data_IF_125866423133
#
_entry.id   IF_125866423133
#
_cell.length_a   1.000
_cell.length_b   1.000
_cell.length_c   1.000
_cell.angle_alpha   90.00
_cell.angle_beta   90.00
_cell.angle_gamma   90.00
#
_symmetry.space_group_name_H-M   'P 1'
#
loop_
_entity.id
_entity.type
_entity.pdbx_description
1 polymer ?
#
# COMPACT_ATOMS: atom_id res chain seq x y z
N UNK A 1 -17.54 7.51 -31.35
CA UNK A 1 -16.54 8.75 -31.19
C UNK A 1 -15.94 8.11 -29.44
N UNK A 2 -14.87 8.28 -29.32
CA UNK A 2 -14.38 8.09 -28.03
C UNK A 2 -15.34 9.04 -26.85
N UNK A 3 -15.81 10.33 -26.97
CA UNK A 3 -17.42 10.23 -25.65
C UNK A 3 -18.20 9.03 -25.73
N UNK A 4 -18.77 9.05 -26.85
CA UNK A 4 -19.77 7.78 -26.67
C UNK A 4 -19.41 5.99 -25.92
N UNK A 5 -18.22 5.82 -25.75
CA UNK A 5 -17.83 5.20 -25.30
C UNK A 5 -17.35 5.10 -23.88
N UNK A 6 -17.02 6.38 -23.45
CA UNK A 6 -16.61 6.84 -22.57
C UNK A 6 -18.01 6.82 -21.29
N UNK A 7 -18.69 7.18 -22.25
CA UNK A 7 -20.42 7.53 -21.60
C UNK A 7 -21.26 6.33 -21.28
N UNK A 8 -20.79 4.67 -22.04
CA UNK A 8 -21.16 3.47 -22.03
C UNK A 8 -20.97 2.70 -20.69
N UNK A 9 -22.08 2.66 -20.14
CA UNK A 9 -22.17 2.03 -19.06
C UNK A 9 -21.30 0.39 -19.25
N UNK A 10 -21.17 -0.11 -19.96
CA UNK A 10 -20.49 -1.79 -19.96
C UNK A 10 -19.35 -1.33 -20.40
N UNK A 11 -19.06 -0.63 -21.35
CA UNK A 11 -17.63 -0.24 -21.54
C UNK A 11 -16.79 0.10 -19.93
N UNK A 12 -17.74 1.16 -19.57
CA UNK A 12 -17.01 1.93 -17.93
C UNK A 12 -16.32 0.64 -17.15
N UNK A 13 -17.81 -0.18 -17.13
CA UNK A 13 -17.84 -1.55 -16.29
C UNK A 13 -16.72 -2.39 -16.74
N UNK A 14 -16.23 -2.94 -17.83
CA UNK A 14 -15.46 -3.57 -18.39
C UNK A 14 -13.89 -3.11 -18.39
N UNK A 15 -13.82 -1.26 -18.24
CA UNK A 15 -12.50 -0.90 -18.12
C UNK A 15 -12.36 -1.23 -16.17
N UNK A 16 -13.34 -1.22 -15.50
CA UNK A 16 -13.05 -1.31 -13.56
C UNK A 16 -12.73 -2.67 -13.84
N UNK A 17 -13.62 -3.49 -14.25
CA UNK A 17 -12.63 -4.93 -14.11
C UNK A 17 -11.45 -5.12 -14.74
N UNK A 18 -11.14 -4.74 -15.93
CA UNK A 18 -9.60 -5.36 -16.38
C UNK A 18 -8.93 -4.40 -15.58
N UNK A 19 -8.63 -3.33 -14.90
CA UNK A 19 -8.32 -2.16 -14.31
C UNK A 19 -7.93 -2.78 -12.90
N UNK A 20 -8.63 -3.24 -11.92
CA UNK A 20 -8.91 -3.20 -10.69
C UNK A 20 -9.46 -4.63 -10.68
N UNK A 21 -9.63 -5.49 -11.35
CA UNK A 21 -10.36 -6.83 -11.12
C UNK A 21 -11.71 -6.56 -10.34
N UNK A 22 -12.09 -8.23 -10.22
CA UNK A 22 -13.75 -8.09 -10.05
C UNK A 22 -13.68 -7.38 -7.96
N UNK A 23 -13.00 -7.95 -7.31
CA UNK A 23 -12.75 -7.54 -6.12
C UNK A 23 -12.66 -6.06 -5.81
N UNK A 24 -11.90 -5.22 -6.57
CA UNK A 24 -11.89 -3.91 -6.30
C UNK A 24 -12.68 -2.33 -7.21
N UNK A 25 -13.44 -3.56 -8.28
CA UNK A 25 -14.46 -3.03 -9.08
C UNK A 25 -15.15 -1.84 -8.46
N UNK A 26 -16.07 -2.27 -7.71
CA UNK A 26 -16.94 -1.42 -7.45
C UNK A 26 -16.59 -0.64 -5.92
N UNK A 27 -15.75 -0.71 -5.70
CA UNK A 27 -14.69 0.71 -4.64
C UNK A 27 -14.27 1.56 -5.94
N UNK A 28 -13.50 1.19 -6.35
CA UNK A 28 -12.86 2.15 -7.44
C UNK A 28 -14.19 3.08 -8.21
N UNK A 29 -15.39 2.08 -8.58
CA UNK A 29 -16.37 2.98 -9.55
C UNK A 29 -16.82 4.02 -8.02
N UNK A 30 -17.12 3.86 -7.34
CA UNK A 30 -17.69 4.83 -5.92
C UNK A 30 -16.76 5.66 -5.51
N UNK A 31 -15.17 5.61 -5.47
CA UNK A 31 -14.17 6.60 -5.47
C UNK A 31 -13.77 7.13 -6.42
N UNK A 32 -14.43 7.32 -7.65
CA UNK A 32 -14.45 8.09 -9.27
C UNK A 32 -15.57 8.52 -8.98
N UNK A 33 -16.25 8.91 -8.39
CA UNK A 33 -17.36 9.79 -8.11
C UNK A 33 -18.44 9.88 -9.04
N UNK A 34 -19.34 10.52 -9.00
CA UNK A 34 -20.87 10.57 -9.46
C UNK A 34 -20.67 10.79 -11.24
N UNK A 35 -19.67 11.26 -11.02
CA UNK A 35 -18.90 11.68 -13.33
C UNK A 35 -18.68 10.01 -13.83
N UNK A 36 -18.54 9.40 -12.83
CA UNK A 36 -18.50 7.73 -13.49
C UNK A 36 -19.36 6.75 -13.37
N UNK A 37 -19.60 6.77 -11.88
CA UNK A 37 -20.55 5.69 -11.43
C UNK A 37 -21.93 6.21 -11.49
N UNK A 38 -22.96 5.75 -12.03
CA UNK A 38 -24.43 5.74 -12.33
C UNK A 38 -25.19 4.39 -12.08
N UNK A 39 -26.35 4.27 -12.04
CA UNK A 39 -27.26 3.16 -11.87
C UNK A 39 -26.70 2.01 -12.59
N UNK A 40 -27.18 2.57 -13.69
CA UNK A 40 -26.52 1.07 -15.39
C UNK A 40 -24.93 0.93 -14.87
N UNK A 41 -24.17 1.74 -14.58
CA UNK A 41 -22.93 0.63 -14.48
C UNK A 41 -22.70 0.38 -13.12
N UNK A 42 -23.51 0.50 -12.10
CA UNK A 42 -23.58 -0.38 -10.53
C UNK A 42 -24.19 -1.56 -10.87
N UNK A 43 -25.50 -1.61 -11.28
CA UNK A 43 -26.20 -3.08 -11.92
C UNK A 43 -25.78 -3.58 -12.72
N UNK A 44 -24.88 -3.41 -13.26
CA UNK A 44 -23.77 -3.97 -14.63
C UNK A 44 -22.42 -4.37 -13.78
N UNK A 45 -22.23 -4.14 -12.93
CA UNK A 45 -20.88 -4.66 -11.82
C UNK A 45 -21.80 -5.71 -11.13
N UNK A 46 -22.87 -5.30 -10.95
CA UNK A 46 -23.53 -6.47 -9.83
C UNK A 46 -23.47 -7.72 -10.62
N UNK A 47 -24.36 -7.66 -12.03
CA UNK A 47 -24.69 -8.36 -12.67
C UNK A 47 -23.24 -9.50 -13.29
N UNK A 48 -22.25 -8.86 -13.21
CA UNK A 48 -21.05 -9.24 -14.06
C UNK A 48 -20.23 -10.05 -12.61
N UNK A 49 -21.13 -10.37 -11.21
CA UNK A 49 -20.54 -11.11 -10.25
C UNK A 49 -19.01 -10.31 -9.92
N UNK A 50 -18.99 -9.40 -9.37
CA UNK A 50 -18.08 -8.00 -8.48
C UNK A 50 -18.00 -8.50 -7.23
N UNK A 51 -16.81 -8.79 -6.63
CA UNK A 51 -17.30 -9.03 -4.84
C UNK A 51 -17.82 -7.92 -4.34
N UNK A 52 -18.89 -8.60 -3.54
CA UNK A 52 -20.00 -7.12 -3.05
C UNK A 52 -19.79 -7.68 -0.98
N UNK A 53 -19.02 -7.45 -0.27
CA UNK A 53 -18.82 -7.66 0.71
C UNK A 53 -19.63 -6.61 1.52
N UNK A 54 -19.96 -7.10 2.85
CA UNK A 54 -20.34 -6.62 4.02
C UNK A 54 -19.44 -5.00 4.26
N UNK A 55 -18.40 -5.10 4.65
CA UNK A 55 -17.47 -4.34 4.71
C UNK A 55 -17.86 -3.28 3.80
N UNK A 56 -17.96 -3.49 2.45
CA UNK A 56 -18.03 -2.55 1.82
C UNK A 56 -18.93 -1.77 2.10
N UNK A 57 -20.30 -2.27 2.43
CA UNK A 57 -21.70 -1.80 2.68
C UNK A 57 -21.05 -0.65 3.88
N UNK A 58 -20.81 -1.48 4.80
CA UNK A 58 -20.36 -0.83 6.16
C UNK A 58 -19.57 0.49 5.69
N UNK A 59 -18.55 0.37 5.37
CA UNK A 59 -17.75 1.78 4.92
C UNK A 59 -18.45 2.52 3.85
N UNK A 60 -19.78 2.32 3.13
CA UNK A 60 -20.01 3.44 2.53
C UNK A 60 -20.92 4.11 3.44
N UNK A 61 -21.85 3.27 4.26
CA UNK A 61 -22.57 4.29 5.41
C UNK A 61 -21.93 5.25 6.19
N UNK A 62 -20.89 4.57 6.55
CA UNK A 62 -19.97 5.38 6.89
C UNK A 62 -19.49 6.57 6.61
N UNK A 63 -19.36 7.06 5.30
CA UNK A 63 -18.58 7.76 4.31
C UNK A 63 -19.74 8.50 3.33
N UNK A 64 -21.00 7.88 3.37
CA UNK A 64 -21.95 8.52 2.74
C UNK A 64 -22.59 10.03 3.07
N UNK A 65 -22.83 11.23 2.21
CA UNK A 65 -23.84 12.14 2.43
C UNK A 65 -22.50 13.44 2.60
N UNK A 66 -23.42 14.67 2.66
CA UNK A 66 -22.16 15.75 2.97
C UNK A 66 -21.99 16.61 3.95
N UNK A 67 -20.65 16.80 4.48
CA UNK A 67 -20.81 17.62 5.70
C UNK A 67 -21.24 19.27 5.51
N UNK A 68 -22.29 19.31 6.67
CA UNK A 68 -23.01 20.86 6.68
C UNK A 68 -21.96 21.67 6.77
N UNK A 69 -21.62 22.50 5.51
CA UNK A 69 -20.47 23.42 5.99
C UNK A 69 -20.46 24.61 7.25
N UNK A 70 -21.78 25.20 7.56
CA UNK A 70 -22.11 26.20 8.03
C UNK A 70 -21.90 25.13 9.79
N UNK A 71 -22.44 24.01 9.90
CA UNK A 71 -21.39 23.60 11.45
C UNK A 71 -20.65 23.06 11.74
N UNK A 72 -20.20 23.13 10.52
CA UNK A 72 -18.11 22.67 10.47
C UNK A 72 -17.79 24.09 10.93
N UNK A 73 -18.00 25.10 10.12
CA UNK A 73 -17.82 26.59 10.73
C UNK A 73 -18.11 26.98 12.02
N UNK A 74 -19.12 26.45 12.57
CA UNK A 74 -19.61 26.49 13.96
C UNK A 74 -18.78 25.99 14.82
N UNK A 75 -18.70 24.60 14.18
CA UNK A 75 -17.97 23.90 15.48
C UNK A 75 -16.19 24.02 15.75
N UNK A 76 -15.88 24.89 14.40
CA UNK A 76 -14.50 25.56 14.28
C UNK A 76 -14.90 26.83 15.29
N UNK A 77 -15.56 27.50 15.10
CA UNK A 77 -15.43 28.91 16.04
C UNK A 77 -15.86 28.80 17.12
N UNK A 78 -16.39 27.83 18.02
CA UNK A 78 -16.41 27.65 19.17
C UNK A 78 -15.71 26.47 20.07
N UNK A 79 -14.39 26.23 19.20
CA UNK A 79 -13.65 25.05 20.21
C UNK A 79 -14.07 24.11 20.53
N UNK A 80 -15.12 23.48 20.57
CA UNK A 80 -15.81 21.97 20.97
C UNK A 80 -15.25 20.92 19.79
N UNK A 81 -13.89 21.16 19.26
CA UNK A 81 -12.68 20.25 18.85
C UNK A 81 -11.81 20.35 19.71
N UNK A 82 -11.29 20.21 20.61
CA UNK A 82 -10.11 19.74 21.37
C UNK A 82 -8.93 20.76 21.16
N UNK A 83 -8.24 21.68 21.63
CA UNK A 83 -6.90 22.34 20.74
C UNK A 83 -6.15 21.39 20.29
N UNK A 84 -5.44 20.45 21.00
CA UNK A 84 -4.65 19.50 21.10
C UNK A 84 -4.95 18.61 19.60
N UNK A 85 -6.16 18.65 19.19
CA UNK A 85 -6.62 18.46 18.11
C UNK A 85 -6.59 19.05 16.73
N UNK A 86 -5.66 19.92 16.99
CA UNK A 86 -4.90 21.48 16.18
C UNK A 86 -4.96 21.39 14.84
N UNK A 87 -5.18 22.93 14.64
CA UNK A 87 -5.34 23.46 13.29
C UNK A 87 -4.72 22.92 11.78
N UNK A 88 -3.91 22.35 12.14
CA UNK A 88 -3.60 21.29 11.31
C UNK A 88 -4.34 20.07 10.74
N UNK A 89 -5.33 19.26 11.58
CA UNK A 89 -6.44 18.43 10.55
C UNK A 89 -7.30 19.33 10.40
N UNK A 90 -7.64 20.73 10.48
CA UNK A 90 -8.16 21.69 9.70
C UNK A 90 -8.00 22.25 8.22
N UNK A 91 -7.12 22.29 7.81
CA UNK A 91 -6.33 22.31 7.02
C UNK A 91 -6.35 21.19 5.56
N UNK A 92 -5.49 20.16 6.52
CA UNK A 92 -6.16 18.66 5.80
C UNK A 92 -7.80 18.24 5.20
N UNK A 93 -8.44 18.56 6.47
CA UNK A 93 -10.40 18.38 6.37
C UNK A 93 -11.05 19.60 5.50
N UNK A 94 -10.16 20.42 5.12
CA UNK A 94 -10.72 21.52 4.12
C UNK A 94 -11.13 20.95 2.98
N UNK A 95 -10.44 19.76 2.48
CA UNK A 95 -9.97 19.83 0.79
C UNK A 95 -10.13 18.43 0.95
N UNK A 96 -10.81 17.63 1.40
CA UNK A 96 -11.41 16.32 0.65
C UNK A 96 -12.95 15.79 1.14
N UNK A 97 -13.61 15.73 0.33
CA UNK A 97 -14.99 15.18 0.60
C UNK A 97 -14.75 13.50 1.08
N UNK A 98 -15.44 12.89 2.12
CA UNK A 98 -15.34 11.13 1.85
C UNK A 98 -15.30 10.79 0.93
N UNK A 99 -14.54 9.89 0.44
CA UNK A 99 -14.68 9.11 -0.89
C UNK A 99 -15.61 8.45 -1.38
N UNK A 100 -17.12 8.14 -0.85
CA UNK A 100 -18.51 8.03 -1.07
C UNK A 100 -19.32 9.02 -0.52
N UNK A 101 -19.35 10.73 -0.44
CA UNK A 101 -19.63 11.45 -0.03
C UNK A 101 -20.78 12.14 -1.13
N UNK A 102 -20.37 12.36 -2.03
CA UNK A 102 -21.17 12.49 -3.17
C UNK A 102 -21.60 11.29 -4.45
N UNK A 103 -21.62 9.77 -3.32
CA UNK A 103 -22.38 9.36 -4.39
C UNK A 103 -24.15 9.46 -4.25
N UNK A 104 -24.02 9.49 -5.89
CA UNK A 104 -25.59 9.34 -6.46
C UNK A 104 -26.62 8.52 -5.49
N UNK A 105 -27.70 9.47 -4.89
CA UNK A 105 -28.66 8.37 -3.68
C UNK A 105 -29.05 7.30 -4.70
N UNK A 106 -29.35 7.07 -5.75
CA UNK A 106 -29.80 5.98 -6.65
C UNK A 106 -28.70 4.79 -6.18
N UNK A 107 -27.47 5.08 -6.31
CA UNK A 107 -26.16 4.17 -6.57
C UNK A 107 -26.62 3.75 -4.89
N UNK A 108 -25.97 4.96 -4.30
CA UNK A 108 -26.28 4.50 -2.78
C UNK A 108 -27.64 3.53 -2.22
N UNK A 109 -28.50 3.76 -2.57
CA UNK A 109 -29.72 3.10 -2.37
C UNK A 109 -29.62 1.52 -3.08
N UNK A 110 -28.71 1.26 -4.20
CA UNK A 110 -28.99 -0.10 -4.80
C UNK A 110 -27.78 -0.47 -4.14
N UNK A 111 -26.96 -0.18 -3.48
CA UNK A 111 -25.88 -0.75 -2.62
C UNK A 111 -26.42 -1.07 -1.27
N UNK A 112 -27.56 -0.48 -0.81
CA UNK A 112 -28.01 -0.67 0.37
C UNK A 112 -29.18 -2.03 0.16
N UNK A 113 -29.64 -1.74 -0.80
CA UNK A 113 -30.56 -3.09 -1.13
C UNK A 113 -30.25 -4.11 -1.63
N UNK A 114 -29.14 -4.10 -1.78
CA UNK A 114 -28.21 -5.39 -2.36
C UNK A 114 -27.83 -6.23 -1.24
N UNK A 115 -26.98 -5.01 -0.29
CA UNK A 115 -26.51 -5.36 0.73
C UNK A 115 -27.38 -5.98 2.02
N UNK A 116 -28.39 -5.29 2.00
CA UNK A 116 -29.88 -5.84 2.41
C UNK A 116 -30.06 -7.30 2.48
N UNK A 117 -30.39 -7.39 0.85
CA UNK A 117 -30.78 -8.92 0.64
C UNK A 117 -29.53 -10.05 0.80
N UNK A 118 -27.96 -9.79 0.70
CA UNK A 118 -27.19 -10.69 0.50
C UNK A 118 -26.96 -11.31 2.20
N UNK A 119 -27.06 -9.78 2.99
CA UNK A 119 -26.27 -10.31 4.20
C UNK A 119 -27.29 -10.36 5.15
N UNK A 120 -28.61 -9.75 5.42
CA UNK A 120 -29.41 -9.46 6.42
C UNK A 120 -29.15 -7.96 6.85
N UNK A 121 -29.86 -7.77 8.09
CA UNK A 121 -29.30 -6.38 9.22
C UNK A 121 -27.69 -6.63 9.50
N UNK A 122 -27.56 -5.27 8.33
CA UNK A 122 -26.29 -4.96 8.51
C UNK A 122 -26.24 -3.91 9.68
N UNK A 123 -24.62 -4.87 10.65
CA UNK A 123 -24.45 -4.07 11.93
C UNK A 123 -23.81 -2.51 11.39
N UNK A 124 -24.34 -1.32 11.93
CA UNK A 124 -23.63 0.03 11.05
C UNK A 124 -22.94 1.14 12.59
N UNK A 125 -22.84 -0.13 13.34
CA UNK A 125 -21.70 0.87 14.72
C UNK A 125 -20.84 -0.35 14.31
N UNK A 126 -20.25 0.12 13.81
CA UNK A 126 -18.62 -1.25 13.97
C UNK A 126 -18.19 -1.56 12.74
N UNK A 127 -17.31 -2.57 12.20
CA UNK A 127 -17.05 -2.80 10.88
C UNK A 127 -16.53 -3.96 11.23
N UNK A 128 -16.35 -5.02 9.48
CA UNK A 128 -15.86 -6.31 9.61
C UNK A 128 -14.43 -5.81 10.01
N UNK A 129 -13.78 -5.38 9.04
CA UNK A 129 -12.38 -5.43 10.07
C UNK A 129 -11.72 -4.88 11.21
N UNK A 130 -12.30 -4.81 12.21
CA UNK A 130 -12.43 -4.15 13.70
C UNK A 130 -12.75 -5.54 13.96
N UNK A 131 -14.25 -6.48 13.40
CA UNK A 131 -14.79 -7.46 13.76
C UNK A 131 -13.05 -8.17 13.49
N UNK A 132 -12.62 -8.39 12.53
CA UNK A 132 -11.85 -9.09 12.29
C UNK A 132 -10.50 -9.34 13.20
N UNK A 133 -10.42 -7.90 13.53
CA UNK A 133 -8.70 -7.40 14.46
C UNK A 133 -8.87 -8.36 15.44
N UNK A 134 -9.92 -8.15 16.58
CA UNK A 134 -10.13 -9.00 17.50
C UNK A 134 -10.27 -10.71 17.42
N UNK A 135 -10.97 -10.94 16.37
CA UNK A 135 -11.11 -12.68 16.04
C UNK A 135 -9.87 -12.91 15.79
N UNK A 136 -9.09 -12.41 14.80
CA UNK A 136 -8.10 -13.29 14.50
C UNK A 136 -6.26 -12.32 14.97
N UNK A 137 -6.88 -11.73 16.89
CA UNK A 137 -6.24 -11.73 17.82
C UNK A 137 -4.85 -10.88 17.47
N UNK A 138 -5.76 -9.83 16.79
CA UNK A 138 -4.21 -8.97 16.73
C UNK A 138 -4.05 -7.84 17.57
N UNK A 139 -4.47 -7.77 18.89
CA UNK A 139 -4.40 -7.25 20.03
C UNK A 139 -3.26 -7.91 20.46
N UNK A 140 -3.42 -8.87 20.80
CA UNK A 140 -2.81 -10.10 21.64
C UNK A 140 -1.00 -10.06 21.10
N UNK A 141 0.06 -10.78 21.98
CA UNK A 141 1.20 -10.86 21.86
C UNK A 141 1.16 -11.81 20.91
N UNK A 142 2.08 -12.06 19.92
CA UNK A 142 2.56 -13.65 18.80
C UNK A 142 2.19 -14.58 19.55
N UNK A 143 2.92 -14.77 20.61
CA UNK A 143 2.51 -16.11 21.11
C UNK A 143 1.31 -16.43 21.66
N UNK A 144 0.51 -15.72 21.98
CA UNK A 144 -0.90 -16.08 22.27
C UNK A 144 -1.86 -16.21 21.18
N UNK A 145 -1.56 -15.55 20.01
CA UNK A 145 -2.48 -14.82 19.21
C UNK A 145 -2.52 -15.89 18.29
N UNK A 146 -1.68 -17.03 18.21
CA UNK A 146 -1.69 -18.32 17.33
C UNK A 146 -3.36 -19.47 17.74
N UNK A 147 -3.34 -19.62 19.25
CA UNK A 147 -4.48 -20.01 19.78
C UNK A 147 -5.82 -19.39 19.44
N UNK A 148 -5.62 -18.41 19.72
CA UNK A 148 -7.20 -16.85 19.84
C UNK A 148 -7.16 -17.48 18.51
N UNK A 149 -6.32 -17.25 17.62
CA UNK A 149 -6.71 -17.67 15.86
C UNK A 149 -7.74 -18.91 15.68
N UNK A 150 -6.83 -19.61 16.33
CA UNK A 150 -7.67 -21.14 15.62
C UNK A 150 -8.92 -21.24 16.61
N UNK A 151 -9.31 -21.04 17.73
CA UNK A 151 -9.82 -21.29 18.99
C UNK A 151 -11.73 -20.23 17.92
N UNK A 152 -11.35 -18.93 17.21
CA UNK A 152 -12.04 -18.33 16.11
C UNK A 152 -11.95 -18.48 15.06
N UNK A 153 -11.19 -19.72 14.49
CA UNK A 153 -10.83 -19.61 13.16
C UNK A 153 -12.52 -19.94 11.95
N UNK A 154 -13.54 -20.38 12.63
CA UNK A 154 -15.02 -20.76 12.34
C UNK A 154 -15.24 -19.48 12.19
N UNK A 155 -15.64 -18.90 13.36
CA UNK A 155 -15.83 -17.32 13.18
C UNK A 155 -15.40 -16.69 12.01
N UNK A 156 -13.92 -16.54 11.95
CA UNK A 156 -13.23 -15.85 10.86
C UNK A 156 -13.80 -16.34 9.34
N UNK A 157 -13.94 -17.92 9.38
CA UNK A 157 -14.29 -18.23 7.82
C UNK A 157 -15.55 -17.81 7.66
N UNK A 158 -16.34 -17.92 8.48
CA UNK A 158 -18.02 -17.43 7.75
C UNK A 158 -17.60 -15.91 7.85
N UNK A 159 -16.97 -14.98 8.56
CA UNK A 159 -16.43 -13.91 8.00
C UNK A 159 -15.99 -13.57 6.69
N UNK A 160 -15.13 -14.63 6.03
CA UNK A 160 -14.68 -14.33 4.69
C UNK A 160 -15.70 -14.69 3.49
N UNK A 161 -15.83 -16.68 4.05
CA UNK A 161 -17.20 -16.85 3.30
C UNK A 161 -18.31 -16.40 2.59
N UNK A 162 -18.93 -16.18 4.07
CA UNK A 162 -20.51 -16.05 4.17
C UNK A 162 -20.65 -14.13 3.88
N UNK A 163 -19.74 -13.65 5.12
CA UNK A 163 -19.96 -12.11 4.47
C UNK A 163 -19.14 -11.88 3.07
N UNK A 164 -18.43 -12.19 2.57
CA UNK A 164 -17.25 -11.91 1.85
C UNK A 164 -16.12 -10.75 2.31
N UNK A 165 -16.22 -10.87 3.40
CA UNK A 165 -14.78 -10.10 4.04
C UNK A 165 -13.61 -9.88 3.18
N UNK A 166 -13.51 -8.66 2.60
CA UNK A 166 -11.99 -8.44 1.92
C UNK A 166 -12.11 -7.06 2.52
N UNK A 167 -10.49 -6.67 2.72
CA UNK A 167 -10.20 -5.27 2.99
C UNK A 167 -10.07 -4.62 2.04
N UNK A 168 -10.34 -3.27 2.17
CA UNK A 168 -10.20 -2.60 0.44
C UNK A 168 -8.73 -2.52 0.62
N UNK A 169 -8.39 -1.34 -0.64
CA UNK A 169 -7.25 -1.92 -1.22
C UNK A 169 -6.61 -0.90 -0.74
N UNK A 170 -4.88 -1.17 -0.60
CA UNK A 170 -3.51 -0.92 -0.41
C UNK A 170 -3.36 0.49 -0.63
N UNK A 171 -3.48 1.72 0.18
CA UNK A 171 -3.37 3.19 -0.29
C UNK A 171 -2.54 3.12 -1.75
N UNK A 172 -2.25 3.66 -2.52
CA UNK A 172 -1.10 4.14 -3.40
C UNK A 172 0.08 4.79 -3.10
N UNK A 173 1.77 4.21 -2.66
CA UNK A 173 2.83 4.86 -1.93
C UNK A 173 2.44 6.47 -2.45
N UNK A 174 2.52 7.16 -3.52
CA UNK A 174 2.28 8.49 -3.92
C UNK A 174 1.24 9.22 -3.07
N UNK A 175 0.15 8.55 -2.76
CA UNK A 175 -0.66 9.03 -1.92
C UNK A 175 -0.45 8.68 -0.43
N UNK A 176 0.77 7.83 0.14
CA UNK A 176 0.66 8.09 1.46
C UNK A 176 1.64 9.27 2.42
N UNK A 177 2.55 9.43 0.93
CA UNK A 177 3.38 10.69 1.76
C UNK A 177 2.71 11.64 1.87
N UNK A 178 1.54 12.08 0.96
CA UNK A 178 1.01 13.26 1.13
C UNK A 178 0.09 13.60 2.54
N UNK A 179 0.44 12.46 3.29
CA UNK A 179 -0.42 12.50 4.93
C UNK A 179 0.88 12.34 5.85
N UNK A 180 1.99 12.26 5.34
CA UNK A 180 3.29 11.51 6.56
C UNK A 180 3.58 12.50 7.19
N UNK A 181 3.67 13.29 6.88
CA UNK A 181 4.47 14.77 7.41
C UNK A 181 3.81 16.34 7.61
N UNK A 182 3.88 16.84 8.42
CA UNK A 182 3.77 18.31 8.70
C UNK A 182 4.90 18.69 8.43
N UNK A 183 4.83 19.47 7.41
CA UNK A 183 6.18 20.63 6.88
C UNK A 183 6.67 21.45 8.41
N UNK A 184 6.28 21.23 8.85
CA UNK A 184 6.49 22.50 10.17
C UNK A 184 6.81 21.85 11.52
N UNK A 185 6.54 20.55 11.79
CA UNK A 185 6.91 19.73 13.12
C UNK A 185 7.55 18.28 12.96
N UNK A 186 7.68 17.36 12.01
CA UNK A 186 7.79 16.18 11.64
C UNK A 186 7.12 14.88 12.61
N UNK A 187 5.98 15.66 13.03
CA UNK A 187 5.44 14.91 14.14
C UNK A 187 4.33 14.29 13.32
N UNK A 188 4.05 12.34 13.63
CA UNK A 188 3.39 11.58 12.80
C UNK A 188 1.60 12.20 13.49
N UNK A 189 0.54 12.85 12.40
CA UNK A 189 -0.35 12.93 13.29
C UNK A 189 -1.35 11.42 13.14
N UNK A 190 -1.90 10.90 13.97
CA UNK A 190 -2.58 9.93 13.75
C UNK A 190 -3.59 9.88 12.78
N UNK A 191 -3.66 8.91 11.88
CA UNK A 191 -4.35 8.94 11.36
C UNK A 191 -5.79 8.30 11.35
N UNK A 192 -6.81 9.29 10.64
CA UNK A 192 -8.20 8.70 11.29
C UNK A 192 -8.52 7.29 10.17
N UNK A 193 -9.10 6.66 11.59
CA UNK A 193 -9.74 5.20 10.89
C UNK A 193 -10.99 5.24 10.79
N UNK A 194 -11.91 4.85 10.37
CA UNK A 194 -11.67 4.67 8.69
C UNK A 194 -10.90 5.69 7.63
N UNK A 195 -10.30 5.85 6.65
CA UNK A 195 -9.54 6.72 6.41
C UNK A 195 -10.40 7.26 5.32
N UNK A 196 -10.30 8.94 5.03
CA UNK A 196 -11.56 9.33 4.00
C UNK A 196 -11.44 9.40 2.48
N UNK A 197 -10.09 9.10 2.41
CA UNK A 197 -9.76 8.72 0.59
C UNK A 197 -10.15 7.24 0.41
N UNK A 198 -11.15 6.23 1.27
CA UNK A 198 -11.68 5.08 0.99
C UNK A 198 -10.78 3.87 1.66
N UNK A 199 -9.46 4.36 1.02
CA UNK A 199 -8.06 3.31 1.12
C UNK A 199 -8.79 2.36 2.26
N UNK A 200 -7.50 1.43 2.17
CA UNK A 200 -7.40 0.24 3.59
C UNK A 200 -5.78 1.14 4.06
N UNK A 201 -5.38 1.51 5.16
CA UNK A 201 -4.34 2.26 5.91
C UNK A 201 -3.35 0.96 6.06
N UNK A 202 -2.46 1.13 6.35
CA UNK A 202 -0.90 -0.19 6.30
C UNK A 202 -1.54 -0.74 7.78
N UNK A 203 -2.04 0.33 9.06
CA UNK A 203 -2.66 -0.19 10.64
C UNK A 203 -3.26 -1.72 10.17
N UNK A 204 -4.50 -1.57 9.63
CA UNK A 204 -5.10 -2.23 9.01
C UNK A 204 -4.89 -3.47 8.41
N UNK A 205 -4.04 -2.96 6.83
CA UNK A 205 -3.35 -4.13 6.18
C UNK A 205 -2.29 -5.55 7.15
N UNK A 206 -1.86 -4.88 8.20
CA UNK A 206 -0.90 -5.30 9.20
C UNK A 206 -1.44 -6.28 9.99
N UNK A 207 -3.12 -5.84 10.27
CA UNK A 207 -3.58 -7.05 10.95
C UNK A 207 -4.22 -8.26 10.57
N UNK A 208 -4.50 -8.23 9.09
CA UNK A 208 -4.82 -9.37 7.46
C UNK A 208 -3.63 -9.63 7.57
N UNK A 209 -2.24 -9.25 7.43
CA UNK A 209 -0.83 -9.69 7.21
C UNK A 209 -0.28 -11.15 8.01
N UNK A 210 -0.64 -10.14 9.32
CA UNK A 210 -0.29 -11.15 10.59
C UNK A 210 -1.38 -12.11 10.88
N UNK A 211 -2.74 -11.76 10.63
CA UNK A 211 -3.34 -13.22 10.27
C UNK A 211 -3.09 -14.44 9.52
N UNK A 212 -2.04 -13.96 8.26
CA UNK A 212 -2.37 -14.66 7.42
C UNK A 212 -0.48 -15.63 8.03
N UNK A 213 0.49 -14.93 8.49
CA UNK A 213 1.30 -15.59 9.09
C UNK A 213 1.22 -16.50 9.96
N UNK A 214 0.31 -15.96 10.63
CA UNK A 214 -0.19 -17.02 11.66
C UNK A 214 -1.10 -18.16 11.04
N UNK A 215 -1.97 -18.23 10.24
CA UNK A 215 -2.63 -19.57 9.16
C UNK A 215 -2.80 -19.08 8.01
N UNK A 216 -1.52 -19.44 6.89
CA UNK A 216 -1.76 -19.40 5.52
C UNK A 216 -3.16 -19.76 5.08
N UNK A 217 -4.14 -20.77 5.88
CA UNK A 217 -5.45 -21.05 4.75
C UNK A 217 -6.25 -20.12 5.04
N UNK A 218 -6.02 -18.79 5.48
CA UNK A 218 -7.15 -17.73 5.69
C UNK A 218 -6.96 -17.40 3.78
N UNK A 219 -5.83 -17.32 3.34
CA UNK A 219 -5.78 -16.74 1.58
C UNK A 219 -6.42 -18.09 1.03
N UNK A 220 -6.72 -19.04 0.98
CA UNK A 220 -7.36 -19.92 0.62
C UNK A 220 -9.17 -19.50 0.87
N UNK A 221 -9.63 -18.84 1.74
CA UNK A 221 -10.50 -18.94 2.05
C UNK A 221 -10.76 -17.78 0.91
N UNK A 222 -10.15 -16.91 0.87
CA UNK A 222 -10.61 -15.58 -0.11
C UNK A 222 -10.04 -15.74 -0.94
N UNK A 223 -9.21 -16.67 -1.67
CA UNK A 223 -9.37 -17.20 -2.93
C UNK A 223 -10.60 -18.01 -3.52
N UNK A 224 -11.08 -18.32 -2.47
CA UNK A 224 -12.55 -19.25 -2.22
C UNK A 224 -13.97 -18.32 -3.18
N UNK A 225 -13.64 -17.37 -2.84
CA UNK A 225 -14.76 -16.15 -2.57
C UNK A 225 -14.18 -15.35 -3.85
N UNK A 226 -13.23 -15.90 -4.69
CA UNK A 226 -12.82 -14.78 -5.65
C UNK A 226 -11.62 -14.01 -5.69
N UNK A 227 -11.34 -13.26 -4.16
CA UNK A 227 -10.14 -12.40 -3.99
C UNK A 227 -9.25 -12.87 -4.25
N UNK A 228 -8.54 -12.85 -5.63
CA UNK A 228 -7.25 -13.58 -5.92
C UNK A 228 -6.17 -12.54 -5.49
N UNK A 229 -6.33 -11.27 -5.29
CA UNK A 229 -5.26 -9.81 -5.31
C UNK A 229 -4.90 -10.06 -3.23
N UNK A 230 -5.61 -11.05 -2.61
CA UNK A 230 -4.97 -10.48 -1.59
C UNK A 230 -3.98 -10.66 -1.30
N UNK A 231 -2.82 -11.72 -2.42
CA UNK A 231 -1.10 -12.10 -1.88
C UNK A 231 -0.87 -10.69 -2.43
N UNK A 232 -1.39 -9.98 -3.38
CA UNK A 232 -0.96 -8.72 -4.08
C UNK A 232 -0.73 -6.95 -2.70
N UNK A 233 -2.14 -7.40 -2.50
CA UNK A 233 -2.62 -6.26 -1.46
C UNK A 233 -1.68 -6.81 -0.45
N UNK A 234 -1.50 -7.72 0.35
CA UNK A 234 -0.80 -7.89 1.30
C UNK A 234 0.81 -8.45 1.06
N UNK A 235 1.01 -7.60 0.18
CA UNK A 235 2.22 -8.72 -0.47
C UNK A 235 3.91 -8.35 0.91
N UNK A 236 3.70 -6.86 0.46
CA UNK A 236 5.06 -6.53 0.97
C UNK A 236 4.79 -6.46 2.87
N UNK A 237 4.06 -6.58 3.47
CA UNK A 237 3.71 -6.78 4.36
C UNK A 237 3.16 -8.02 5.05
N UNK A 238 3.43 -9.09 4.73
CA UNK A 238 3.59 -10.32 4.93
C UNK A 238 4.83 -10.86 4.66
N UNK A 239 5.63 -10.61 3.66
CA UNK A 239 7.04 -10.24 3.58
C UNK A 239 7.67 -9.94 4.19
N UNK A 240 7.92 -8.78 4.97
CA UNK A 240 8.00 -8.18 6.07
C UNK A 240 7.92 -9.14 7.39
N UNK A 241 6.84 -9.07 7.40
CA UNK A 241 5.98 -9.70 8.36
C UNK A 241 6.92 -11.14 8.81
N UNK A 242 7.12 -11.59 7.55
CA UNK A 242 7.84 -13.27 7.74
C UNK A 242 9.39 -13.03 8.25
N UNK A 243 10.02 -11.95 7.61
CA UNK A 243 11.03 -11.54 7.99
C UNK A 243 11.25 -10.84 9.64
N UNK A 244 10.63 -10.20 9.76
CA UNK A 244 10.50 -9.61 11.39
C UNK A 244 10.10 -10.86 12.33
N UNK A 245 9.54 -12.22 11.82
CA UNK A 245 9.32 -13.20 12.75
C UNK A 245 11.08 -14.11 12.87
N UNK A 246 11.46 -14.24 11.88
CA UNK A 246 13.05 -14.66 11.28
C UNK A 246 13.86 -13.94 12.02
N UNK A 247 13.85 -12.24 11.98
CA UNK A 247 15.21 -11.77 12.74
C UNK A 247 14.29 -10.37 13.42
N UNK A 248 13.69 -10.85 14.44
CA UNK A 248 13.27 -10.04 15.64
C UNK A 248 14.26 -8.61 16.27
N UNK A 249 13.36 -7.64 15.89
CA UNK A 249 13.95 -6.33 16.37
C UNK A 249 14.67 -6.32 18.05
N UNK A 250 14.18 -7.12 18.93
CA UNK A 250 14.47 -7.78 20.21
C UNK A 250 14.89 -9.65 20.16
N UNK A 251 15.80 -10.30 20.01
CA UNK A 251 15.82 -11.79 20.07
C UNK A 251 15.66 -12.17 21.20
N UNK A 252 14.49 -13.24 21.23
CA UNK A 252 14.04 -14.14 22.80
C UNK A 252 15.80 -14.77 23.32
N UNK A 253 15.79 -15.11 24.39
CA UNK A 253 16.77 -15.96 25.10
C UNK A 253 16.76 -17.35 23.94
N UNK A 254 17.88 -17.81 23.63
CA UNK A 254 17.95 -18.76 22.77
C UNK A 254 17.72 -18.81 21.50
N UNK A 255 17.24 -17.78 20.91
CA UNK A 255 17.21 -17.05 19.59
C UNK A 255 18.80 -17.38 19.28
N UNK A 256 18.73 -18.45 18.06
CA UNK A 256 19.92 -18.39 16.68
C UNK A 256 19.50 -17.54 15.84
N UNK A 257 20.34 -17.11 15.15
CA UNK A 257 20.32 -16.43 13.66
C UNK A 257 19.87 -17.59 12.59
N UNK A 258 18.81 -16.95 12.02
CA UNK A 258 18.60 -17.57 10.64
C UNK A 258 19.55 -17.58 9.50
N UNK A 259 19.61 -19.25 8.87
CA UNK A 259 20.29 -18.76 8.06
C UNK A 259 19.84 -19.00 6.39
N UNK A 260 20.75 -18.45 5.26
CA UNK A 260 19.90 -17.94 3.67
C UNK A 260 19.00 -19.14 3.76
N UNK A 261 19.30 -20.39 4.30
CA UNK A 261 18.12 -21.65 3.99
C UNK A 261 16.62 -21.47 4.45
N UNK A 262 17.20 -20.86 6.19
CA UNK A 262 15.81 -20.77 6.53
C UNK A 262 15.27 -19.62 6.12
N UNK A 263 15.77 -18.65 5.75
CA UNK A 263 15.01 -17.86 4.89
C UNK A 263 14.49 -18.28 3.56
N UNK A 264 15.25 -18.67 3.02
CA UNK A 264 14.57 -19.26 1.58
C UNK A 264 13.65 -20.07 2.07
N UNK A 265 13.76 -21.22 2.72
CA UNK A 265 11.98 -21.87 2.99
C UNK A 265 10.99 -21.41 3.63
N UNK A 266 11.46 -20.55 4.32
CA UNK A 266 10.15 -19.61 4.78
C UNK A 266 9.67 -18.79 3.73
N UNK A 267 10.35 -17.82 2.86
CA UNK A 267 9.53 -17.03 2.01
C UNK A 267 8.88 -18.46 0.99
N UNK A 268 9.45 -19.16 0.01
CA UNK A 268 8.82 -20.38 -0.89
C UNK A 268 8.03 -21.17 -0.49
N UNK A 269 7.45 -21.25 1.26
CA UNK A 269 6.40 -21.66 1.41
C UNK A 269 4.98 -20.33 1.38
N UNK A 270 5.44 -19.28 1.35
CA UNK A 270 4.83 -17.84 0.66
C UNK A 270 4.35 -17.49 -1.15
N UNK A 271 5.56 -18.36 -1.52
CA UNK A 271 5.60 -18.03 -2.81
C UNK A 271 4.24 -18.84 -3.49
N UNK A 272 4.65 -20.12 -2.97
CA UNK A 272 3.90 -21.17 -3.34
C UNK A 272 2.29 -21.20 -2.86
N UNK A 273 2.06 -20.02 -2.32
CA UNK A 273 0.99 -19.58 -1.88
C UNK A 273 0.06 -18.56 -2.88
N UNK A 274 1.20 -17.78 -3.39
CA UNK A 274 1.29 -16.52 -4.20
C UNK A 274 1.66 -15.52 -4.19
N UNK A 275 2.17 -15.52 -3.00
CA UNK A 275 3.08 -14.04 -2.78
C UNK A 275 4.13 -13.77 -3.84
N UNK A 276 4.72 -12.94 -3.76
CA UNK A 276 6.10 -12.73 -4.55
C UNK A 276 6.99 -11.83 -3.96
N UNK A 277 8.21 -12.48 -4.41
CA UNK A 277 9.41 -11.66 -3.64
C UNK A 277 9.63 -10.49 -4.63
N UNK A 278 8.62 -9.70 -5.11
CA UNK A 278 9.55 -8.58 -6.04
C UNK A 278 10.35 -7.60 -5.83
N UNK A 279 11.16 -6.89 -6.49
CA UNK A 279 11.85 -5.75 -6.34
C UNK A 279 11.55 -4.88 -5.20
N UNK A 280 10.21 -4.48 -5.53
CA UNK A 280 9.63 -3.54 -4.30
C UNK A 280 9.86 -4.09 -2.60
N UNK A 281 9.26 -5.40 -2.46
CA UNK A 281 10.01 -6.33 -1.13
C UNK A 281 10.59 -6.79 -0.98
N UNK A 282 11.95 -6.80 -1.64
CA UNK A 282 13.35 -6.66 -1.43
C UNK A 282 14.09 -5.62 -0.93
N UNK A 283 13.83 -4.27 -1.83
CA UNK A 283 14.22 -3.04 -1.28
C UNK A 283 13.44 -2.98 0.03
N UNK A 284 12.11 -3.34 0.08
CA UNK A 284 11.62 -2.76 1.61
C UNK A 284 12.35 -3.55 2.72
N UNK A 285 12.24 -4.67 2.74
CA UNK A 285 13.17 -5.66 3.51
C UNK A 285 14.90 -5.88 3.99
N UNK A 286 15.47 -4.88 3.22
CA UNK A 286 16.91 -4.31 3.07
C UNK A 286 16.74 -3.18 4.01
N UNK A 287 16.10 -2.25 3.12
CA UNK A 287 15.43 -0.75 4.15
C UNK A 287 15.05 -1.19 5.81
N UNK A 288 14.33 -1.79 5.98
CA UNK A 288 14.14 -2.31 7.19
C UNK A 288 14.94 -2.92 8.02
N UNK A 289 16.01 -3.60 7.87
CA UNK A 289 17.10 -3.80 8.19
C UNK A 289 18.67 -2.98 8.05
N UNK A 290 18.11 -1.55 7.40
CA UNK A 290 19.54 -0.73 7.38
C UNK A 290 20.51 -0.65 8.09
N UNK A 291 20.25 -0.81 9.29
CA UNK A 291 21.50 -0.39 10.59
C UNK A 291 22.26 -1.68 10.91
N UNK A 292 21.27 -2.93 10.74
CA UNK A 292 21.90 -4.21 10.82
C UNK A 292 22.49 -4.96 9.40
N UNK A 293 22.53 -4.35 8.33
CA UNK A 293 23.33 -5.14 7.09
C UNK A 293 24.09 -5.68 6.66
N UNK A 294 25.09 -5.19 8.10
CA UNK A 294 26.29 -5.63 8.53
C UNK A 294 26.49 -6.99 8.54
N UNK A 295 25.42 -7.14 9.56
CA UNK A 295 24.68 -8.60 10.42
C UNK A 295 23.99 -9.75 9.44
N UNK A 296 23.00 -9.24 9.06
CA UNK A 296 21.87 -9.73 8.24
C UNK A 296 22.11 -9.45 6.74
N UNK A 297 22.84 -8.59 6.07
CA UNK A 297 22.88 -8.21 4.87
C UNK A 297 23.14 -9.40 3.82
N UNK A 298 24.13 -10.18 4.10
CA UNK A 298 24.78 -11.56 3.11
C UNK A 298 23.94 -12.41 3.20
N UNK A 299 23.26 -12.57 4.54
CA UNK A 299 21.96 -13.88 4.80
C UNK A 299 20.69 -13.49 3.86
N UNK A 300 20.55 -12.08 4.07
CA UNK A 300 19.47 -12.04 3.08
C UNK A 300 19.36 -11.42 1.38
N UNK A 301 20.53 -11.07 1.06
CA UNK A 301 20.98 -11.14 -0.14
C UNK A 301 21.03 -12.56 -0.99
N UNK A 302 22.09 -13.46 -0.04
CA UNK A 302 22.22 -14.39 -0.85
C UNK A 302 20.63 -15.55 -1.14
N UNK A 303 19.73 -15.55 0.16
CA UNK A 303 19.01 -15.45 0.22
C UNK A 303 17.53 -15.28 -1.25
N UNK A 304 17.17 -13.94 -1.14
CA UNK A 304 16.93 -13.55 -2.43
C UNK A 304 17.01 -13.55 -4.00
N UNK A 305 18.40 -13.82 -3.90
CA UNK A 305 19.53 -14.02 -4.98
C UNK A 305 19.02 -15.28 -5.74
N UNK A 306 18.73 -16.38 -4.06
CA UNK A 306 18.77 -17.99 -4.73
C UNK A 306 17.10 -18.05 -5.04
N UNK A 307 16.10 -17.58 -4.80
CA UNK A 307 15.12 -17.29 -4.81
C UNK A 307 14.60 -16.38 -6.52
N UNK A 308 15.12 -15.61 -6.69
CA UNK A 308 14.95 -14.59 -8.04
C UNK A 308 15.37 -14.96 -8.90
N UNK A 309 16.79 -15.44 -9.19
CA UNK A 309 17.81 -15.95 -10.09
C UNK A 309 18.92 -16.99 -10.08
N UNK A 310 18.80 -17.76 -9.62
CA UNK A 310 19.55 -18.61 -8.97
C UNK A 310 21.20 -18.36 -8.94
N UNK A 311 21.38 -17.38 -9.42
CA UNK A 311 22.63 -16.68 -9.32
C UNK A 311 22.60 -15.06 -9.40
N UNK A 312 23.55 -14.15 -8.61
CA UNK A 312 23.40 -13.00 -9.27
C UNK A 312 23.88 -12.49 -10.08
N UNK A 313 22.74 -11.85 -10.81
CA UNK A 313 22.62 -11.01 -12.32
C UNK A 313 22.73 -9.73 -12.43
N UNK A 314 23.47 -8.87 -13.05
CA UNK A 314 23.57 -7.70 -13.13
C UNK A 314 22.71 -7.07 -13.01
N UNK A 315 21.09 -7.69 -14.28
CA UNK A 315 20.22 -7.44 -14.47
C UNK A 315 19.44 -7.26 -13.10
N UNK A 316 19.57 -8.34 -11.51
CA UNK A 316 18.90 -8.19 -11.03
C UNK A 316 19.33 -6.94 -9.98
N UNK A 317 20.59 -6.62 -9.48
CA UNK A 317 20.86 -5.53 -9.27
C UNK A 317 20.67 -4.02 -9.47
N UNK A 318 20.31 -4.13 -11.33
CA UNK A 318 20.00 -2.98 -11.56
C UNK A 318 18.69 -2.23 -11.27
N UNK A 319 18.07 -3.45 -11.32
CA UNK A 319 15.91 -3.73 -11.32
C UNK A 319 15.79 -3.04 -9.27
N UNK A 320 16.85 -3.28 -8.58
CA UNK A 320 17.13 -3.42 -6.99
C UNK A 320 17.14 -1.70 -7.08
N UNK A 321 18.20 -1.15 -7.70
CA UNK A 321 18.80 0.14 -8.07
C UNK A 321 17.44 1.26 -8.41
N UNK A 322 17.08 0.73 -9.32
CA UNK A 322 15.52 1.39 -10.21
C UNK A 322 14.67 1.56 -8.79
N UNK A 323 14.43 0.67 -8.49
CA UNK A 323 13.32 0.75 -7.74
C UNK A 323 13.60 1.56 -6.26
N UNK A 324 15.06 1.24 -5.50
CA UNK A 324 15.85 2.33 -4.47
C UNK A 324 16.15 3.61 -4.91
N UNK A 325 16.09 4.04 -6.49
CA UNK A 325 15.70 5.37 -6.64
C UNK A 325 14.87 6.22 -7.11
N UNK A 326 13.44 5.21 -6.61
CA UNK A 326 12.41 5.71 -7.02
C UNK A 326 12.10 6.96 -5.81
N UNK A 327 11.59 8.18 -5.85
CA UNK A 327 11.41 9.20 -5.11
C UNK A 327 10.59 8.93 -3.86
N UNK A 328 9.80 7.88 -4.37
CA UNK A 328 8.63 7.72 -3.89
C UNK A 328 8.88 6.33 -2.28
N UNK A 329 10.44 6.72 -2.30
CA UNK A 329 10.86 5.60 -1.65
C UNK A 329 11.73 6.71 0.03
N UNK A 330 11.42 7.69 -0.31
CA UNK A 330 11.80 9.09 0.74
C UNK A 330 12.75 8.57 1.47
N UNK A 331 14.11 7.98 0.88
CA UNK A 331 15.02 7.30 1.04
C UNK A 331 15.65 8.21 2.62
N UNK A 332 16.12 7.58 4.17
CA UNK A 332 16.11 8.30 4.92
C UNK A 332 17.85 8.46 5.09
N UNK A 333 18.61 7.22 4.96
CA UNK A 333 19.72 7.23 4.94
C UNK A 333 20.92 6.73 3.75
N UNK A 334 21.41 6.39 3.53
CA UNK A 334 22.86 5.35 2.29
C UNK A 334 23.38 4.59 2.88
N UNK A 335 23.46 3.67 3.84
CA UNK A 335 23.46 2.84 4.06
C UNK A 335 23.37 1.25 3.31
N UNK A 336 21.63 1.20 3.11
CA UNK A 336 21.51 0.52 2.05
C UNK A 336 22.18 0.32 0.55
N UNK A 337 22.17 2.25 0.55
CA UNK A 337 22.84 2.09 -1.05
C UNK A 337 24.10 1.37 -1.27
N UNK A 338 24.79 1.49 -0.12
CA UNK A 338 26.34 1.48 -0.17
C UNK A 338 26.24 -0.36 -0.03
N UNK A 339 25.21 -0.88 0.78
CA UNK A 339 24.71 -2.11 0.98
C UNK A 339 25.07 -2.69 -0.44
N UNK A 340 24.01 -2.13 -1.35
CA UNK A 340 23.85 -2.52 -2.46
C UNK A 340 24.83 -1.76 -3.85
N UNK A 341 25.84 -1.20 -3.48
CA UNK A 341 26.99 -1.20 -4.04
C UNK A 341 28.29 -1.87 -3.92
N UNK A 342 27.98 -2.55 -2.70
CA UNK A 342 28.99 -3.81 -2.24
C UNK A 342 29.16 -4.65 -2.97
N UNK A 343 27.84 -5.05 -3.90
CA UNK A 343 27.24 -6.33 -4.30
C UNK A 343 27.76 -6.82 -5.80
N UNK A 344 28.38 -5.53 -6.44
CA UNK A 344 28.89 -5.33 -7.60
C UNK A 344 30.03 -4.44 -8.12
N UNK A 345 31.34 -4.67 -8.48
CA UNK A 345 32.34 -3.89 -9.11
C UNK A 345 31.41 -3.20 -10.07
N UNK A 346 30.59 -3.52 -11.05
CA UNK A 346 30.43 -2.51 -11.84
C UNK A 346 28.83 -1.89 -11.54
N UNK A 347 28.86 -1.51 -10.41
CA UNK A 347 27.60 -0.72 -9.67
C UNK A 347 27.78 0.56 -10.72
N UNK A 348 29.14 1.31 -10.51
CA UNK A 348 29.01 2.99 -11.72
C UNK A 348 28.33 2.63 -12.93
N UNK A 349 28.51 2.14 -13.55
CA UNK A 349 27.93 1.63 -14.94
C UNK A 349 26.38 1.05 -14.67
N UNK A 350 26.04 0.61 -13.72
CA UNK A 350 24.73 0.15 -13.47
C UNK A 350 23.78 1.84 -13.42
N UNK A 351 24.43 2.35 -12.08
CA UNK A 351 24.15 3.41 -11.84
C UNK A 351 23.82 4.42 -12.52
N UNK A 352 25.06 4.79 -13.23
CA UNK A 352 25.16 5.66 -14.75
C UNK A 352 23.40 5.32 -15.16
N UNK A 353 23.59 4.75 -16.18
CA UNK A 353 22.59 4.01 -16.87
C UNK A 353 21.00 4.48 -16.30
N UNK A 354 20.68 4.31 -14.93
CA UNK A 354 19.69 4.38 -14.32
C UNK A 354 19.20 5.95 -14.54
N UNK A 355 20.13 6.68 -13.93
CA UNK A 355 20.43 8.14 -13.50
C UNK A 355 19.94 8.80 -15.04
N UNK A 356 20.90 8.02 -16.18
CA UNK A 356 20.64 8.64 -17.65
C UNK A 356 19.16 8.57 -17.62
N UNK A 357 18.46 6.88 -17.60
CA UNK A 357 16.83 7.24 -18.42
C UNK A 357 16.18 7.49 -17.46
N UNK A 358 16.02 7.94 -16.01
CA UNK A 358 15.40 8.52 -15.03
C UNK A 358 15.52 10.02 -15.90
N UNK A 359 16.19 10.53 -15.78
CA UNK A 359 16.61 11.87 -16.87
C UNK A 359 16.18 12.50 -18.27
N UNK A 360 16.16 11.61 -19.16
CA UNK A 360 15.28 11.46 -20.47
C UNK A 360 13.95 10.90 -20.48
N UNK A 361 13.35 10.33 -18.94
CA UNK A 361 11.57 10.58 -18.68
C UNK A 361 11.43 11.23 -18.67
N UNK A 362 11.98 12.16 -17.77
CA UNK A 362 11.42 13.50 -17.08
C UNK A 362 11.45 14.35 -18.41
N UNK A 363 12.60 14.39 -18.91
CA UNK A 363 12.74 15.17 -20.36
C UNK A 363 11.49 15.12 -21.38
N UNK A 364 10.89 14.10 -21.71
CA UNK A 364 9.98 13.55 -22.56
C UNK A 364 8.25 14.03 -21.75
N UNK A 365 8.37 14.03 -20.56
CA UNK A 365 7.16 14.04 -19.65
C UNK A 365 6.62 15.73 -19.77
N UNK A 366 8.01 16.81 -19.56
CA UNK A 366 7.53 18.48 -19.43
C UNK A 366 7.40 18.73 -20.42
N UNK A 367 7.59 17.89 -21.50
CA UNK A 367 6.76 18.61 -23.28
C UNK A 367 5.47 18.66 -23.40
N UNK A 368 4.95 18.04 -22.52
CA UNK A 368 3.10 17.91 -22.00
C UNK A 368 2.51 18.65 -21.48
N UNK A 369 2.95 19.28 -20.68
CA UNK A 369 2.26 20.57 -19.32
C UNK A 369 3.13 21.80 -18.84
N UNK A 370 2.85 22.70 -19.52
CA UNK A 370 3.66 24.07 -18.74
C UNK A 370 2.55 24.03 -17.39
N UNK A 371 3.43 24.66 -16.22
CA UNK A 371 2.63 24.78 -14.89
C UNK A 371 2.83 23.49 -14.01
N UNK A 372 3.90 22.46 -13.84
CA UNK A 372 4.15 22.08 -12.03
C UNK A 372 5.73 23.14 -12.14
N UNK A 373 5.50 23.00 -10.60
CA UNK A 373 6.92 23.45 -9.76
C UNK A 373 7.95 22.16 -10.27
N UNK A 374 9.21 22.23 -10.84
CA UNK A 374 10.08 21.10 -11.22
C UNK A 374 10.23 21.01 -9.89
N UNK A 375 9.79 19.32 -9.50
CA UNK A 375 10.61 18.72 -8.48
C UNK A 375 11.50 18.03 -8.79
N UNK A 376 12.45 17.47 -7.67
CA UNK A 376 13.65 16.97 -8.31
C UNK A 376 13.20 15.61 -9.15
N UNK A 377 14.54 14.97 -9.80
CA UNK A 377 13.81 13.60 -10.25
C UNK A 377 14.22 12.25 -9.69
N UNK A 378 15.22 12.54 -8.50
CA UNK A 378 15.85 11.95 -7.84
C UNK A 378 15.50 12.49 -6.07
N UNK A 379 15.48 11.28 -5.28
CA UNK A 379 15.14 12.05 -3.55
C UNK A 379 16.40 12.74 -3.78
N UNK A 380 16.64 13.06 -2.58
CA UNK A 380 17.86 14.10 -1.71
C UNK A 380 19.00 12.71 -1.31
N UNK A 381 18.92 11.80 -0.92
CA UNK A 381 19.85 11.23 -0.20
C UNK A 381 20.32 10.22 -1.67
N UNK A 382 19.63 10.18 -2.18
CA UNK A 382 20.38 9.37 -3.82
C UNK A 382 21.39 10.27 -4.25
N UNK A 383 21.39 11.66 -4.14
CA UNK A 383 22.48 12.55 -4.45
C UNK A 383 23.77 12.05 -3.64
N UNK A 384 22.93 12.68 -2.11
CA UNK A 384 24.42 12.34 -1.68
C UNK A 384 25.01 10.94 -1.66
N UNK A 385 24.32 9.73 -1.67
CA UNK A 385 25.13 8.82 -2.08
C UNK A 385 25.96 8.94 -3.52
N UNK A 386 25.37 9.44 -4.39
CA UNK A 386 26.32 9.70 -5.64
C UNK A 386 27.48 10.59 -5.37
N UNK A 387 27.23 11.20 -4.74
CA UNK A 387 28.50 12.69 -4.36
C UNK A 387 29.56 11.94 -3.67
N UNK A 388 29.00 11.02 -2.55
CA UNK A 388 29.58 10.35 -1.93
C UNK A 388 30.23 8.94 -1.90
N UNK A 389 29.51 8.33 -3.03
CA UNK A 389 29.88 7.05 -3.54
C UNK A 389 30.92 7.17 -4.56
N UNK A 390 30.53 8.11 -5.25
CA UNK A 390 31.64 8.24 -6.63
C UNK A 390 32.35 9.60 -6.77
N UNK A 391 32.11 10.53 -6.30
CA UNK A 391 32.97 12.10 -6.21
C UNK A 391 32.40 12.96 -6.96
N UNK A 392 32.66 14.10 -6.55
CA UNK A 392 32.08 15.30 -7.40
C UNK A 392 32.36 14.95 -8.58
N UNK A 393 33.43 15.05 -8.88
CA UNK A 393 34.44 15.06 -10.48
C UNK A 393 33.55 13.76 -11.14
N UNK A 394 32.49 13.10 -10.78
CA UNK A 394 32.04 12.03 -11.90
C UNK A 394 30.91 12.33 -12.56
N UNK A 395 30.86 11.85 -13.83
CA UNK A 395 30.31 12.16 -14.72
C UNK A 395 28.96 11.87 -14.12
N UNK A 396 28.55 11.02 -13.25
CA UNK A 396 26.80 10.75 -12.60
C UNK A 396 26.93 12.03 -11.89
N UNK A 397 27.85 12.47 -10.92
CA UNK A 397 27.65 13.24 -10.07
C UNK A 397 27.45 15.10 -11.41
N UNK A 398 27.97 14.83 -12.12
CA UNK A 398 27.83 16.01 -13.32
C UNK A 398 26.36 15.63 -14.04
N UNK A 399 25.87 14.87 -13.85
CA UNK A 399 24.59 15.19 -14.48
C UNK A 399 23.10 15.36 -13.51
N UNK A 400 23.68 15.04 -12.22
CA UNK A 400 23.02 15.32 -11.03
C UNK A 400 22.91 16.30 -11.17
N UNK A 401 24.08 17.17 -11.01
CA UNK A 401 24.03 18.59 -10.74
C UNK A 401 22.96 19.30 -11.36
N UNK A 402 23.12 18.83 -13.01
CA UNK A 402 22.16 19.55 -14.24
C UNK A 402 20.95 19.98 -13.29
N UNK A 403 20.20 18.75 -13.16
CA UNK A 403 18.73 18.71 -12.44
C UNK A 403 18.95 19.96 -11.23
N UNK A 404 20.13 19.82 -10.37
CA UNK A 404 19.90 21.06 -8.79
C UNK A 404 19.98 22.09 -9.43
N UNK A 405 20.65 22.47 -10.51
CA UNK A 405 20.96 23.78 -11.49
C UNK A 405 19.36 24.42 -12.00
N UNK A 406 18.53 23.34 -12.59
CA UNK A 406 17.06 23.08 -13.32
C UNK A 406 16.23 23.42 -12.10
N UNK A 407 16.77 23.79 -10.86
CA UNK A 407 15.10 24.11 -9.97
C UNK A 407 15.44 25.41 -9.64
N UNK A 408 16.57 26.10 -10.35
CA UNK A 408 16.12 27.84 -10.16
C UNK A 408 15.68 28.41 -11.58
#
# INVERSE_FOLDING_TARGET
TWNNIAKDPYAKTEWLLHRFGKTHALFHGIRLGPTFINENVCQTLLSRNVIFSRYLVQRVLTHYGRQDPALTEMKLKYNVIPAETNKLRLDQNKLSNPWASDLPFSVFSIILQEGEARFSKIPVKGNDMELFHFISAGTLIIHYASQELKNNFDTIKNLITKYHFVPFPPRPRKLQLSYDIDPHNNLMVPEEYPPKDGFENNRQLNVVARAILLDARLVELWKEIGYTEICSDTNNLVISGALLILFPPSPPSGWLCPTADDVKLRLTKLIELGFKLDDKSIVDALQMYENKLDIYGDILWNAFTTIRSGEPNLSFLSDLFKEAFEPSRALKKTLFLNFLKSKCECHEQIVRQIVVQKFKEEYVEDIDFEIRRKSLILSPKVYQFIIEAYGHGSEIASICFVDLLSLK
#
